data_IF_908556971420
#
_entry.id   IF_908556971420
#
_cell.length_a   1.000
_cell.length_b   1.000
_cell.length_c   1.000
_cell.angle_alpha   90.00
_cell.angle_beta   90.00
_cell.angle_gamma   90.00
#
_symmetry.space_group_name_H-M   'P 1'
#
loop_
_entity.id
_entity.type
_entity.pdbx_description
1 polymer ?
#
# COMPACT_ATOMS: atom_id res chain seq x y z
N UNK A 1 65.53 24.57 -48.79
CA UNK A 1 65.32 23.27 -49.45
C UNK A 1 63.97 22.71 -48.24
N UNK A 2 62.77 23.58 -48.70
CA UNK A 2 61.42 23.31 -47.63
C UNK A 2 60.37 22.33 -48.34
N UNK A 3 60.35 21.40 -47.60
CA UNK A 3 59.41 20.29 -47.36
C UNK A 3 57.46 21.27 -47.22
N UNK A 4 56.85 21.26 -48.02
CA UNK A 4 55.58 21.37 -47.74
C UNK A 4 55.14 20.37 -47.53
N UNK A 5 54.24 19.68 -46.55
CA UNK A 5 53.69 18.52 -46.72
C UNK A 5 52.29 19.13 -46.13
N UNK A 6 51.26 18.75 -46.95
CA UNK A 6 49.96 19.37 -47.05
C UNK A 6 49.04 17.81 -45.95
N UNK A 7 48.39 19.22 -44.73
CA UNK A 7 47.16 18.12 -44.06
C UNK A 7 46.02 17.87 -44.60
N UNK A 8 45.33 17.28 -45.10
CA UNK A 8 44.46 17.16 -45.34
C UNK A 8 43.10 17.35 -44.08
N UNK A 9 42.40 17.91 -43.94
CA UNK A 9 41.43 18.44 -42.63
C UNK A 9 40.18 17.23 -43.01
N UNK A 10 39.96 16.31 -42.52
CA UNK A 10 38.51 15.70 -42.81
C UNK A 10 37.78 15.44 -41.95
N UNK A 11 37.04 16.94 -41.81
CA UNK A 11 35.84 17.63 -41.14
C UNK A 11 34.63 16.14 -40.80
N UNK A 12 35.10 15.03 -39.87
CA UNK A 12 33.59 13.97 -39.59
C UNK A 12 32.49 14.89 -39.41
N UNK A 13 31.04 15.57 -39.87
CA UNK A 13 30.42 15.39 -39.39
C UNK A 13 29.13 14.78 -38.61
N UNK A 14 30.02 14.80 -37.03
CA UNK A 14 28.56 13.69 -36.40
C UNK A 14 27.28 14.02 -35.88
N UNK A 15 26.60 13.81 -37.15
CA UNK A 15 24.95 14.08 -36.41
C UNK A 15 24.81 13.56 -35.45
N UNK A 16 24.42 13.72 -34.28
CA UNK A 16 24.43 13.99 -33.10
C UNK A 16 22.43 13.43 -33.55
N UNK A 17 21.86 12.89 -34.12
CA UNK A 17 20.68 12.50 -34.03
C UNK A 17 20.40 12.08 -32.52
N UNK A 18 19.44 13.04 -31.78
CA UNK A 18 18.84 13.07 -30.39
C UNK A 18 17.62 11.96 -30.60
N UNK A 19 17.91 10.56 -30.36
CA UNK A 19 16.63 9.94 -30.33
C UNK A 19 15.89 10.67 -28.91
N UNK A 20 14.75 11.33 -29.34
CA UNK A 20 13.51 11.33 -28.64
C UNK A 20 13.24 9.64 -27.68
N UNK A 21 14.08 9.77 -26.80
CA UNK A 21 13.84 8.34 -26.72
C UNK A 21 12.43 8.37 -25.08
N UNK A 22 11.65 7.07 -25.79
CA UNK A 22 11.00 6.77 -24.96
C UNK A 22 11.10 6.93 -23.35
N UNK A 23 10.46 7.93 -23.20
CA UNK A 23 10.38 8.26 -21.71
C UNK A 23 10.02 7.31 -20.63
N UNK A 24 10.72 6.54 -20.05
CA UNK A 24 10.04 5.64 -18.88
C UNK A 24 9.10 5.56 -17.94
N UNK A 25 8.33 4.42 -18.04
CA UNK A 25 7.14 4.51 -17.11
C UNK A 25 7.35 5.35 -15.81
N UNK A 26 8.79 5.01 -15.29
CA UNK A 26 8.89 5.38 -13.54
C UNK A 26 9.03 7.01 -13.86
N UNK A 27 9.89 7.04 -15.01
CA UNK A 27 10.28 8.93 -15.13
C UNK A 27 9.08 9.54 -15.56
N UNK A 28 8.02 9.07 -16.17
CA UNK A 28 6.72 9.83 -16.81
C UNK A 28 5.39 9.65 -15.03
N UNK A 29 5.71 8.70 -14.32
CA UNK A 29 4.98 8.69 -13.29
C UNK A 29 6.35 10.22 -12.20
N UNK A 30 6.73 10.09 -11.84
CA UNK A 30 8.01 10.91 -11.40
C UNK A 30 7.43 12.64 -12.28
N UNK A 31 7.63 12.26 -12.96
CA UNK A 31 6.87 13.82 -14.01
C UNK A 31 5.62 14.05 -13.30
N UNK A 32 4.45 13.40 -13.57
CA UNK A 32 3.32 13.71 -13.19
C UNK A 32 3.05 13.89 -11.49
N UNK A 33 3.94 13.20 -10.79
CA UNK A 33 4.06 13.94 -9.06
C UNK A 33 4.18 15.35 -9.18
N UNK A 34 5.51 15.65 -9.97
CA UNK A 34 5.94 17.22 -9.87
C UNK A 34 5.02 18.12 -10.43
N UNK A 35 4.43 17.95 -11.63
CA UNK A 35 3.13 18.54 -12.32
C UNK A 35 2.21 18.76 -10.98
N UNK A 36 1.51 17.42 -10.39
CA UNK A 36 0.62 17.60 -9.13
C UNK A 36 1.01 18.67 -8.16
N UNK A 37 2.45 18.53 -7.46
CA UNK A 37 3.00 19.79 -7.01
C UNK A 37 2.65 21.13 -6.95
N UNK A 38 3.48 21.15 -8.24
CA UNK A 38 3.31 22.86 -9.35
C UNK A 38 2.06 23.22 -8.94
N UNK A 39 0.93 22.49 -9.83
CA UNK A 39 -0.30 22.86 -9.56
C UNK A 39 -1.11 23.11 -8.98
N UNK A 40 -0.72 22.42 -7.48
CA UNK A 40 -1.53 22.26 -6.77
C UNK A 40 -1.88 23.74 -5.83
N UNK A 41 0.44 23.60 -5.62
CA UNK A 41 0.90 25.13 -4.76
C UNK A 41 0.49 26.18 -5.45
N UNK A 42 -0.08 26.25 -7.18
CA UNK A 42 -0.48 27.27 -7.77
C UNK A 42 -1.99 27.54 -8.04
N UNK A 43 -2.42 26.66 -7.34
CA UNK A 43 -4.16 26.48 -7.42
C UNK A 43 -4.59 26.61 -8.87
N UNK A 44 -4.19 25.74 -9.53
CA UNK A 44 -3.97 25.53 -10.90
C UNK A 44 -4.32 23.77 -11.08
N UNK A 45 -5.89 23.81 -10.56
CA UNK A 45 -6.37 22.62 -10.71
C UNK A 45 -6.64 22.02 -12.33
N UNK A 46 -6.93 22.82 -12.75
CA UNK A 46 -7.09 22.54 -14.17
C UNK A 46 -5.63 21.54 -14.92
N UNK A 47 -4.90 21.99 -14.49
CA UNK A 47 -3.69 21.19 -15.08
C UNK A 47 -3.45 20.21 -14.68
N UNK A 48 -4.09 19.66 -13.36
CA UNK A 48 -3.99 18.12 -12.54
C UNK A 48 -5.37 17.39 -13.74
N UNK A 49 -6.39 17.93 -14.11
CA UNK A 49 -7.53 17.47 -14.33
C UNK A 49 -7.51 17.12 -15.30
N UNK A 50 -6.43 17.90 -16.85
CA UNK A 50 -6.28 17.63 -17.78
C UNK A 50 -5.09 16.60 -18.21
N UNK A 51 -4.56 15.71 -16.83
CA UNK A 51 -3.94 15.01 -17.38
C UNK A 51 -4.36 13.37 -16.81
N UNK A 52 -5.77 12.98 -16.19
CA UNK A 52 -6.48 12.46 -16.22
C UNK A 52 -6.87 11.07 -17.38
N UNK A 53 -6.95 9.96 -17.22
CA UNK A 53 -7.81 9.47 -18.66
C UNK A 53 -9.12 9.53 -18.38
N UNK A 54 -10.24 8.89 -19.36
CA UNK A 54 -11.59 9.58 -19.69
C UNK A 54 -12.24 8.35 -18.63
N UNK A 55 -11.76 7.74 -18.14
CA UNK A 55 -12.51 7.10 -17.08
C UNK A 55 -12.57 7.57 -15.45
N UNK A 56 -11.24 8.33 -15.55
CA UNK A 56 -10.64 9.39 -13.84
C UNK A 56 -11.47 10.77 -14.57
N UNK A 57 -11.52 10.99 -15.26
CA UNK A 57 -12.25 12.24 -15.92
C UNK A 57 -13.30 12.38 -15.56
N UNK A 58 -14.10 11.39 -15.56
CA UNK A 58 -15.80 10.89 -15.60
C UNK A 58 -16.11 10.25 -14.25
N UNK A 59 -15.03 10.01 -13.52
CA UNK A 59 -14.85 9.49 -12.19
C UNK A 59 -15.00 10.81 -11.02
N UNK A 60 -14.07 11.41 -11.65
CA UNK A 60 -14.38 12.72 -11.14
C UNK A 60 -13.90 13.94 -11.26
N UNK A 61 -14.83 14.86 -11.67
CA UNK A 61 -15.47 16.07 -12.16
C UNK A 61 -14.45 17.15 -11.50
N UNK A 62 -14.04 18.52 -12.58
CA UNK A 62 -13.30 19.19 -12.26
C UNK A 62 -13.54 20.63 -11.06
N UNK A 63 -14.64 20.09 -10.99
CA UNK A 63 -15.81 20.96 -9.92
C UNK A 63 -15.37 20.00 -8.08
N UNK A 64 -15.75 18.37 -8.69
CA UNK A 64 -15.39 17.54 -7.22
C UNK A 64 -13.55 17.56 -6.96
N UNK A 65 -13.09 17.74 -8.00
CA UNK A 65 -11.38 18.32 -8.03
C UNK A 65 -11.15 19.32 -7.04
N UNK A 66 -11.83 20.51 -7.67
CA UNK A 66 -11.30 21.70 -6.88
C UNK A 66 -11.55 22.13 -5.85
N UNK A 67 -12.84 21.06 -4.99
CA UNK A 67 -13.62 21.19 -3.73
C UNK A 67 -12.64 20.54 -2.50
N UNK A 68 -12.13 19.38 -3.27
CA UNK A 68 -11.36 18.41 -2.57
C UNK A 68 -9.77 19.17 -2.13
N UNK A 69 -9.25 19.50 -3.77
CA UNK A 69 -7.69 20.31 -3.16
C UNK A 69 -7.73 21.84 -2.46
N UNK A 70 -8.96 22.49 -2.64
CA UNK A 70 -9.19 23.74 -1.82
C UNK A 70 -9.24 23.18 -0.36
N UNK A 71 -10.15 21.93 -0.22
CA UNK A 71 -9.98 21.70 0.93
C UNK A 71 -9.01 21.64 1.97
N UNK A 72 -7.85 20.74 1.09
CA UNK A 72 -6.62 20.09 1.64
C UNK A 72 -6.06 21.52 1.50
N UNK A 73 -5.68 22.32 0.91
CA UNK A 73 -4.97 23.75 1.28
C UNK A 73 -5.49 24.23 2.56
N UNK A 74 -6.63 24.33 2.66
CA UNK A 74 -7.38 25.20 4.12
C UNK A 74 -6.85 24.08 5.41
N UNK A 75 -7.09 22.98 4.87
CA UNK A 75 -6.50 21.72 6.53
C UNK A 75 -4.93 21.94 6.46
N UNK A 76 -4.14 21.20 5.37
CA UNK A 76 -3.01 21.19 5.01
C UNK A 76 -1.85 22.17 5.26
N UNK A 77 -2.30 23.50 4.35
CA UNK A 77 -1.59 24.62 3.51
C UNK A 77 -0.84 23.58 1.71
N UNK A 78 0.14 24.62 1.72
CA UNK A 78 0.91 24.25 0.83
C UNK A 78 1.82 23.18 0.54
N UNK A 79 2.26 22.74 -0.69
CA UNK A 79 3.01 21.60 -0.29
C UNK A 79 4.55 21.90 -0.07
N UNK A 80 5.41 21.53 1.02
CA UNK A 80 6.78 22.36 1.28
C UNK A 80 7.54 20.93 0.30
N UNK A 81 7.12 19.51 -0.19
CA UNK A 81 7.91 18.72 -0.44
C UNK A 81 7.08 17.37 -1.04
N UNK A 82 8.05 17.02 -1.77
CA UNK A 82 7.93 15.91 -2.76
C UNK A 82 9.34 14.65 -2.37
N UNK A 83 8.75 13.48 -1.68
CA UNK A 83 9.71 12.53 -1.25
C UNK A 83 9.82 11.41 -2.08
N UNK A 84 11.12 10.08 -2.30
CA UNK A 84 11.50 9.67 -2.99
C UNK A 84 10.47 8.79 -3.29
N UNK A 85 10.14 8.45 -4.52
CA UNK A 85 9.06 7.44 -5.08
C UNK A 85 9.33 5.66 -4.59
N UNK A 86 8.51 5.14 -3.76
CA UNK A 86 8.28 4.06 -3.97
C UNK A 86 6.97 3.41 -4.88
N UNK A 87 7.86 2.58 -6.01
CA UNK A 87 7.08 1.71 -6.68
C UNK A 87 6.59 0.56 -6.51
N UNK A 88 5.49 0.58 -6.57
CA UNK A 88 5.03 -1.18 -6.42
C UNK A 88 4.24 -1.44 -7.94
N UNK A 89 4.50 -0.96 -8.86
CA UNK A 89 4.44 -1.43 -10.37
C UNK A 89 5.26 -0.47 -11.19
N UNK A 90 5.78 -0.48 -12.56
CA UNK A 90 5.96 0.36 -13.66
C UNK A 90 5.39 1.52 -13.48
N UNK A 91 4.36 1.59 -13.71
CA UNK A 91 3.32 3.14 -13.80
C UNK A 91 2.85 3.52 -12.40
N UNK A 92 2.92 3.00 -11.14
CA UNK A 92 2.34 3.28 -9.87
C UNK A 92 3.51 3.40 -8.89
N UNK A 93 2.94 4.58 -8.23
CA UNK A 93 4.06 4.76 -7.15
C UNK A 93 3.17 5.55 -6.10
N UNK A 94 4.23 5.16 -5.05
CA UNK A 94 3.72 5.99 -4.00
C UNK A 94 4.59 7.50 -3.39
N UNK A 95 4.04 8.25 -3.28
CA UNK A 95 5.55 9.60 -2.88
C UNK A 95 4.65 10.00 -1.11
N UNK A 96 5.52 10.43 -0.19
CA UNK A 96 5.61 10.96 0.36
C UNK A 96 5.07 12.46 0.49
N UNK A 97 4.47 13.18 0.77
CA UNK A 97 3.97 14.26 0.87
C UNK A 97 4.11 14.93 2.44
N UNK A 98 4.87 15.99 1.90
CA UNK A 98 4.98 17.15 3.14
C UNK A 98 4.29 18.65 2.74
N UNK A 99 3.13 18.96 3.60
CA UNK A 99 2.56 19.74 3.42
C UNK A 99 3.29 20.98 4.88
N UNK A 100 2.70 22.16 4.61
CA UNK A 100 2.50 22.83 6.07
C UNK A 100 2.56 22.64 7.29
N UNK A 101 1.17 21.77 7.13
CA UNK A 101 0.28 21.60 8.29
C UNK A 101 0.05 19.96 8.17
N UNK A 102 0.54 18.94 7.59
CA UNK A 102 0.32 17.64 7.76
C UNK A 102 1.58 16.95 6.99
N UNK A 103 1.44 15.43 7.32
CA UNK A 103 2.36 14.30 6.14
C UNK A 103 1.26 13.76 6.07
N UNK A 104 1.42 13.55 4.22
CA UNK A 104 0.74 12.58 3.72
C UNK A 104 1.26 11.72 2.68
N UNK A 105 0.84 10.32 2.37
CA UNK A 105 1.24 9.68 0.78
C UNK A 105 0.31 10.32 -0.50
N UNK A 106 0.87 10.48 -1.81
CA UNK A 106 0.28 10.37 -2.95
C UNK A 106 0.77 9.12 -3.70
N UNK A 107 -0.32 8.37 -3.73
CA UNK A 107 -0.97 7.78 -4.72
C UNK A 107 -1.16 7.80 -5.77
N UNK A 108 -0.26 7.47 -7.13
CA UNK A 108 -0.72 8.01 -8.38
C UNK A 108 0.19 6.66 -9.48
N UNK A 109 -0.88 6.37 -10.24
CA UNK A 109 -0.88 5.46 -11.26
C UNK A 109 -1.31 5.51 -12.32
N UNK A 110 -0.73 5.72 -13.83
CA UNK A 110 -0.43 5.79 -15.04
C UNK A 110 -1.17 4.97 -16.16
N UNK A 111 -1.98 4.96 -16.78
CA UNK A 111 -2.51 3.77 -18.04
C UNK A 111 -1.46 3.85 -18.88
N UNK A 112 -1.75 3.26 -20.46
CA UNK A 112 -0.73 2.76 -21.12
C UNK A 112 -0.43 3.83 -22.12
N UNK A 113 -0.92 5.58 -22.06
CA UNK A 113 -0.86 6.38 -22.62
C UNK A 113 -0.31 7.72 -22.06
N UNK A 114 0.34 6.69 -20.49
CA UNK A 114 0.96 8.30 -19.55
C UNK A 114 -0.37 8.87 -19.03
N UNK A 115 -1.55 9.21 -18.90
CA UNK A 115 -2.57 9.53 -18.02
C UNK A 115 -2.92 9.12 -16.74
N UNK A 116 -3.51 10.02 -15.80
CA UNK A 116 -3.58 9.56 -14.77
C UNK A 116 -5.39 8.75 -14.73
N UNK A 117 -4.93 7.28 -14.02
CA UNK A 117 -5.89 6.76 -13.84
C UNK A 117 -6.08 6.10 -12.59
N UNK A 118 -5.35 6.85 -11.71
CA UNK A 118 -5.89 6.61 -10.38
C UNK A 118 -4.73 7.59 -9.48
N UNK A 119 -5.34 8.59 -8.79
CA UNK A 119 -4.90 9.54 -7.54
C UNK A 119 -6.11 9.31 -6.62
N UNK A 120 -4.74 9.02 -5.36
CA UNK A 120 -5.04 9.46 -4.06
C UNK A 120 -4.03 9.78 -3.20
N UNK A 121 -4.78 10.77 -2.21
CA UNK A 121 -3.57 11.08 -0.97
C UNK A 121 -4.50 10.70 0.38
N UNK A 122 -3.70 10.05 1.39
CA UNK A 122 -4.14 9.94 2.33
C UNK A 122 -3.11 10.13 3.49
N UNK A 123 -3.45 10.02 5.20
CA UNK A 123 -2.34 9.96 6.18
C UNK A 123 -1.09 8.37 5.31
N UNK A 124 0.04 8.41 5.60
CA UNK A 124 1.25 7.78 5.35
C UNK A 124 0.56 6.75 6.20
N UNK A 125 0.28 5.16 5.63
CA UNK A 125 0.53 3.66 6.69
C UNK A 125 1.09 3.86 8.00
N UNK A 126 0.43 3.30 8.96
CA UNK A 126 1.40 3.60 9.77
C UNK A 126 2.24 2.50 10.30
N UNK A 127 3.70 3.52 10.37
CA UNK A 127 4.89 2.48 10.32
C UNK A 127 4.90 0.94 11.18
N UNK A 128 4.65 0.44 10.59
CA UNK A 128 4.62 -1.18 11.75
C UNK A 128 5.83 -1.47 12.39
N UNK A 129 5.93 -1.01 13.58
CA UNK A 129 7.22 -1.50 14.26
C UNK A 129 7.85 -3.15 13.89
N UNK A 130 9.27 -2.49 13.76
CA UNK A 130 9.75 -4.22 13.60
C UNK A 130 9.44 -5.19 14.90
N UNK A 131 8.95 -6.50 14.44
CA UNK A 131 8.29 -7.49 15.68
C UNK A 131 10.28 -7.33 16.33
N UNK A 132 10.44 -6.66 17.55
CA UNK A 132 12.18 -6.98 18.27
C UNK A 132 11.43 -7.36 19.38
N UNK A 133 10.36 -8.25 19.80
CA UNK A 133 9.95 -8.76 21.15
C UNK A 133 9.24 -9.94 21.26
N UNK A 134 9.75 -10.90 21.89
CA UNK A 134 9.13 -11.96 22.45
C UNK A 134 7.81 -11.43 23.32
N UNK A 135 6.80 -12.23 23.68
CA UNK A 135 5.95 -11.88 24.95
C UNK A 135 6.78 -12.14 25.99
N UNK A 136 6.81 -11.21 27.07
CA UNK A 136 7.09 -11.41 28.47
C UNK A 136 6.11 -12.55 29.25
N UNK A 137 5.51 -11.92 29.36
CA UNK A 137 4.39 -13.49 29.81
C UNK A 137 4.61 -14.75 29.07
N UNK A 138 4.94 -16.00 29.97
CA UNK A 138 4.56 -17.13 29.34
C UNK A 138 3.37 -17.67 29.17
N UNK A 139 3.09 -17.70 27.67
CA UNK A 139 1.34 -18.08 27.14
C UNK A 139 1.86 -19.83 27.12
N UNK A 140 0.68 -20.45 26.94
CA UNK A 140 0.26 -21.83 26.74
C UNK A 140 -0.96 -21.42 25.55
N UNK A 141 -1.14 -22.82 24.56
CA UNK A 141 -1.92 -22.75 23.73
C UNK A 141 -3.47 -23.07 24.42
N UNK A 142 -4.27 -22.22 23.96
CA UNK A 142 -5.59 -22.20 25.10
C UNK A 142 -6.61 -23.64 24.55
N UNK A 143 -5.95 -24.81 23.99
CA UNK A 143 -7.04 -26.30 24.09
C UNK A 143 -6.06 -27.52 23.99
N UNK A 144 -6.11 -28.22 24.53
CA UNK A 144 -5.72 -29.64 24.41
C UNK A 144 -5.42 -30.21 23.09
N UNK A 145 -5.02 -31.03 23.06
CA UNK A 145 -4.70 -31.80 21.37
C UNK A 145 -3.60 -31.06 20.52
N UNK A 146 -3.64 -31.54 19.19
CA UNK A 146 -3.50 -30.88 18.23
C UNK A 146 -4.21 -30.24 17.55
N UNK A 147 -4.02 -28.91 17.07
CA UNK A 147 -5.13 -27.87 16.20
C UNK A 147 -3.93 -27.63 15.01
N UNK A 148 -4.40 -27.26 13.72
CA UNK A 148 -4.19 -26.74 12.52
C UNK A 148 -4.02 -25.23 12.84
N UNK A 149 -2.92 -24.50 12.40
CA UNK A 149 -2.65 -22.97 11.95
C UNK A 149 -3.04 -23.00 10.64
N UNK A 150 -4.13 -22.24 10.52
CA UNK A 150 -4.26 -21.63 9.10
C UNK A 150 -3.52 -20.41 9.39
N UNK A 151 -3.39 -19.38 9.69
CA UNK A 151 -2.72 -18.06 10.31
C UNK A 151 -1.96 -17.99 11.06
N UNK A 152 -0.62 -17.93 11.34
CA UNK A 152 0.00 -17.77 11.95
C UNK A 152 1.67 -17.68 11.46
N UNK A 153 2.32 -17.27 12.57
CA UNK A 153 3.95 -16.48 12.20
C UNK A 153 4.34 -14.98 11.87
N UNK A 154 5.40 -14.97 11.92
CA UNK A 154 5.98 -13.35 11.73
C UNK A 154 5.96 -12.94 10.54
N UNK A 155 5.72 -13.31 9.16
CA UNK A 155 5.46 -12.62 8.13
C UNK A 155 3.99 -12.51 7.31
N UNK A 156 4.00 -11.93 6.16
CA UNK A 156 2.19 -11.44 5.65
C UNK A 156 2.77 -12.88 4.85
N UNK A 157 3.10 -13.41 4.34
CA UNK A 157 3.24 -14.82 3.49
C UNK A 157 2.65 -16.00 4.53
N UNK A 158 2.64 -15.89 5.54
CA UNK A 158 2.48 -17.05 6.78
C UNK A 158 1.25 -16.89 7.53
N UNK A 159 1.14 -15.52 7.96
CA UNK A 159 -0.38 -14.90 8.81
C UNK A 159 -0.92 -13.43 7.91
N UNK A 160 -1.74 -13.82 7.26
CA UNK A 160 -2.04 -12.49 6.73
C UNK A 160 -2.34 -11.12 7.66
N UNK A 161 -2.71 -11.29 9.00
CA UNK A 161 -3.04 -10.91 9.60
C UNK A 161 -1.82 -9.37 10.07
N UNK A 162 -0.75 -10.18 9.70
CA UNK A 162 0.59 -8.87 9.68
C UNK A 162 0.39 -7.72 9.10
N UNK A 163 -0.61 -7.69 7.97
CA UNK A 163 -0.94 -7.00 7.15
C UNK A 163 -2.12 -5.70 8.18
N UNK A 164 -2.60 -5.86 9.11
CA UNK A 164 -3.88 -5.12 10.30
C UNK A 164 -3.18 -5.16 11.61
N UNK A 165 -2.66 -3.64 11.65
CA UNK A 165 -2.14 -3.49 12.31
C UNK A 165 -2.89 -4.14 14.17
N UNK A 166 -4.39 -3.78 14.35
CA UNK A 166 -4.90 -4.45 15.03
C UNK A 166 -5.00 -6.07 15.75
N UNK A 167 -4.62 -7.08 14.46
CA UNK A 167 -4.54 -8.02 14.41
C UNK A 167 -2.92 -8.41 14.15
N UNK A 168 -2.01 -7.97 14.14
CA UNK A 168 -0.97 -8.16 13.80
C UNK A 168 -0.51 -9.99 14.56
N UNK A 169 -0.62 -9.89 15.39
CA UNK A 169 -0.34 -10.82 16.63
C UNK A 169 -1.68 -12.01 16.79
N UNK A 170 -2.37 -11.61 15.89
CA UNK A 170 -3.41 -13.21 15.60
C UNK A 170 -3.05 -14.27 15.19
N UNK A 171 -3.55 -15.44 15.58
CA UNK A 171 -3.79 -16.96 15.00
C UNK A 171 -4.95 -17.21 14.84
N UNK A 172 -5.03 -17.82 13.27
CA UNK A 172 -6.47 -18.33 13.20
C UNK A 172 -5.58 -19.80 13.19
N UNK A 173 -6.93 -20.90 14.01
CA UNK A 173 -6.26 -21.93 14.84
C UNK A 173 -7.65 -22.82 14.45
N UNK A 174 -7.80 -23.56 13.77
CA UNK A 174 -8.44 -25.07 13.18
C UNK A 174 -8.51 -26.20 13.63
N UNK A 175 -9.62 -26.83 13.88
CA UNK A 175 -9.77 -28.35 13.88
C UNK A 175 -9.67 -29.18 12.86
N UNK A 176 -9.39 -30.19 12.32
CA UNK A 176 -9.48 -30.34 10.66
C UNK A 176 -9.32 -31.71 10.82
N UNK A 177 -9.78 -32.49 9.74
CA UNK A 177 -9.79 -34.17 9.77
C UNK A 177 -8.38 -34.28 9.20
N UNK A 178 -7.78 -35.46 8.50
CA UNK A 178 -6.88 -36.35 8.01
C UNK A 178 -7.02 -35.38 6.63
N UNK A 179 -8.29 -34.85 5.93
CA UNK A 179 -8.55 -34.30 4.71
C UNK A 179 -8.58 -33.08 4.96
N UNK A 180 -8.38 -32.38 5.93
CA UNK A 180 -8.24 -30.95 6.32
C UNK A 180 -9.85 -30.46 6.06
N UNK A 181 -10.32 -30.84 6.18
CA UNK A 181 -11.93 -30.71 6.31
C UNK A 181 -11.92 -29.79 7.66
N UNK A 182 -12.73 -28.69 8.26
CA UNK A 182 -13.02 -28.68 9.59
C UNK A 182 -14.26 -28.37 9.92
N UNK A 183 -15.31 -29.11 9.54
CA UNK A 183 -16.66 -29.85 9.56
C UNK A 183 -17.17 -31.26 9.22
N UNK A 184 -18.01 -31.48 9.47
CA UNK A 184 -18.85 -32.86 8.90
C UNK A 184 -20.08 -32.68 8.11
N UNK A 185 -20.46 -33.06 7.60
CA UNK A 185 -21.75 -32.64 6.41
C UNK A 185 -21.39 -31.61 5.49
N UNK A 186 -22.69 -30.32 6.03
CA UNK A 186 -22.64 -29.41 4.75
C UNK A 186 -22.29 -28.04 6.05
N UNK A 187 -21.98 -28.06 7.40
CA UNK A 187 -21.63 -27.23 8.13
C UNK A 187 -22.52 -25.97 8.32
N UNK A 188 -23.85 -26.26 8.63
CA UNK A 188 -25.11 -25.60 8.24
C UNK A 188 -25.07 -24.92 9.94
N UNK A 189 -24.87 -25.87 10.90
CA UNK A 189 -25.03 -26.06 12.61
C UNK A 189 -23.56 -25.77 13.27
N UNK A 190 -23.34 -25.00 13.90
CA UNK A 190 -22.05 -25.17 15.09
C UNK A 190 -21.41 -26.58 15.46
N UNK A 191 -22.83 -27.67 15.14
CA UNK A 191 -22.10 -29.01 15.93
C UNK A 191 -21.56 -29.81 14.83
N UNK A 192 -21.54 -28.87 13.69
CA UNK A 192 -20.85 -29.59 12.23
C UNK A 192 -19.45 -29.11 12.34
N UNK A 193 -18.87 -28.61 13.18
CA UNK A 193 -17.34 -27.74 13.14
C UNK A 193 -16.80 -28.69 14.80
N UNK A 194 -15.55 -29.18 13.99
CA UNK A 194 -14.85 -30.09 14.73
C UNK A 194 -14.18 -29.41 15.73
N UNK A 195 -14.29 -27.87 15.93
CA UNK A 195 -13.71 -26.95 16.80
C UNK A 195 -14.88 -26.85 18.23
N UNK A 196 -16.18 -26.87 17.31
CA UNK A 196 -17.27 -26.43 18.54
C UNK A 196 -17.54 -27.71 19.65
N UNK A 197 -17.92 -27.18 21.10
CA UNK A 197 -18.06 -27.80 22.15
C UNK A 197 -16.58 -28.36 22.77
N UNK A 198 -15.57 -28.08 21.82
CA UNK A 198 -13.98 -28.29 22.54
C UNK A 198 -13.79 -27.53 23.77
N UNK A 199 -12.74 -27.83 24.98
CA UNK A 199 -12.48 -27.04 26.17
C UNK A 199 -11.62 -25.76 25.26
N UNK A 200 -12.11 -24.58 25.71
CA UNK A 200 -10.77 -23.47 25.85
C UNK A 200 -10.19 -23.20 27.01
N UNK A 201 -8.82 -23.46 27.19
CA UNK A 201 -8.07 -23.28 28.33
C UNK A 201 -7.60 -21.54 28.59
N UNK A 202 -7.23 -21.00 29.65
CA UNK A 202 -6.56 -20.07 29.88
C UNK A 202 -5.50 -19.76 29.37
N UNK A 203 -4.69 -19.07 28.96
CA UNK A 203 -3.21 -19.03 27.97
C UNK A 203 -2.38 -18.43 29.17
N UNK A 204 -2.52 -18.39 30.10
CA UNK A 204 -1.80 -18.01 31.21
C UNK A 204 -2.23 -18.13 32.62
N UNK A 205 -1.28 -18.24 33.94
CA UNK A 205 -1.84 -17.90 35.01
C UNK A 205 -2.77 -16.66 35.00
N UNK A 206 -3.76 -16.56 36.09
CA UNK A 206 -4.45 -15.32 36.52
C UNK A 206 -5.78 -15.63 37.19
N UNK A 207 -6.66 -15.17 37.69
CA UNK A 207 -7.70 -14.79 38.46
C UNK A 207 -8.75 -14.52 37.06
N UNK A 208 -9.82 -15.32 37.48
CA UNK A 208 -11.39 -15.06 37.00
C UNK A 208 -11.99 -14.16 37.51
N UNK A 209 -12.57 -12.93 36.93
CA UNK A 209 -13.25 -12.19 37.95
C UNK A 209 -14.39 -11.77 37.29
N UNK A 210 -14.78 -12.26 36.48
CA UNK A 210 -15.91 -11.87 35.98
C UNK A 210 -16.14 -13.37 34.19
N UNK A 211 -18.11 -13.63 34.69
CA UNK A 211 -17.96 -14.57 33.84
C UNK A 211 -19.78 -14.40 32.82
N UNK A 212 -19.60 -13.88 31.87
CA UNK A 212 -20.61 -13.83 30.94
C UNK A 212 -21.11 -14.76 30.24
N UNK A 213 -22.56 -15.21 30.56
CA UNK A 213 -22.89 -16.17 29.91
C UNK A 213 -24.23 -15.22 28.60
N UNK A 214 -25.03 -15.83 27.82
CA UNK A 214 -26.26 -16.11 26.93
C UNK A 214 -25.61 -14.71 26.15
N UNK A 215 -24.68 -15.20 25.79
CA UNK A 215 -24.11 -14.40 24.78
C UNK A 215 -24.46 -14.83 23.24
N UNK A 216 -25.32 -14.61 22.72
CA UNK A 216 -26.14 -15.75 20.74
C UNK A 216 -24.73 -15.62 20.25
N UNK A 217 -24.88 -16.74 19.64
CA UNK A 217 -23.91 -17.94 18.60
C UNK A 217 -23.94 -16.97 17.54
N UNK A 218 -23.20 -16.59 16.66
CA UNK A 218 -23.41 -15.65 15.20
C UNK A 218 -24.01 -16.80 13.92
#
# INVERSE_FOLDING_TARGET
MLIKRSVLLLIVAVLLVASAGAQSPAESVQRMAGLFVTAYNAKDYQKIEQQFNVAMAAAVPGDKLKGFLDDMHRDFGGLSSLGTAVFDAPRSARFPLSFERAKMELTLSLDGDGRIAGLRIAPPAPVKPPNTGRNKTSLTLPFRSEWFVFWGGDTVALNYHQDAPTQRFAFDILKVDASGKTHIGSGARNEDYYAFGQDILVDADGVVTDVVTGVKDN
#
